data_IF_788524616540
#
_entry.id   IF_788524616540
#
_cell.length_a   1.000
_cell.length_b   1.000
_cell.length_c   1.000
_cell.angle_alpha   90.00
_cell.angle_beta   90.00
_cell.angle_gamma   90.00
#
_symmetry.space_group_name_H-M   'P 1'
#
loop_
_entity.id
_entity.type
_entity.pdbx_description
1 polymer ?
#
# COMPACT_ATOMS: atom_id res chain seq x y z
N UNK A 1 -18.20 64.22 27.50
CA UNK A 1 -17.34 63.56 28.16
C UNK A 1 -17.53 61.77 28.34
N UNK A 2 -16.10 61.16 27.89
CA UNK A 2 -15.97 60.31 27.49
C UNK A 2 -16.49 59.14 28.81
N UNK A 3 -17.26 57.86 28.16
CA UNK A 3 -17.07 56.41 28.83
C UNK A 3 -15.96 56.01 28.79
N UNK A 4 -15.50 55.48 30.13
CA UNK A 4 -14.34 54.93 30.35
C UNK A 4 -14.47 53.14 30.15
N UNK A 5 -13.24 52.87 29.16
CA UNK A 5 -13.30 51.11 29.04
C UNK A 5 -13.56 50.66 30.20
N UNK A 6 -13.90 49.38 29.96
CA UNK A 6 -13.76 48.18 31.27
C UNK A 6 -12.37 47.22 30.61
N UNK A 7 -12.16 47.22 32.03
CA UNK A 7 -10.34 46.05 31.87
C UNK A 7 -10.33 44.88 30.71
N UNK A 8 -9.71 44.56 29.90
CA UNK A 8 -9.71 43.34 29.40
C UNK A 8 -9.45 41.76 30.26
N UNK A 9 -10.52 40.78 29.73
CA UNK A 9 -10.69 40.08 30.17
C UNK A 9 -9.34 39.22 30.23
N UNK A 10 -8.95 38.54 31.51
CA UNK A 10 -8.07 37.96 31.48
C UNK A 10 -7.80 36.24 30.63
N UNK A 11 -6.57 36.06 30.13
CA UNK A 11 -6.21 34.90 29.73
C UNK A 11 -6.25 33.81 30.36
N UNK A 12 -7.41 32.51 29.80
CA UNK A 12 -8.06 31.24 30.99
C UNK A 12 -6.25 30.47 30.52
N UNK A 13 -6.72 29.51 31.64
CA UNK A 13 -5.69 28.46 32.51
C UNK A 13 -5.00 28.00 30.93
N UNK A 14 -4.01 28.12 30.95
CA UNK A 14 -2.62 27.72 30.04
C UNK A 14 -2.83 26.43 30.28
N UNK A 15 -3.30 25.52 29.64
CA UNK A 15 -3.52 23.88 30.20
C UNK A 15 -1.68 23.32 29.78
N UNK A 16 -1.30 23.12 31.44
CA UNK A 16 0.34 22.74 30.73
C UNK A 16 0.07 21.42 30.07
N UNK A 17 0.90 20.88 29.33
CA UNK A 17 1.12 19.36 28.95
C UNK A 17 1.18 19.02 30.06
N UNK A 18 0.15 17.64 30.52
CA UNK A 18 0.55 16.85 31.64
C UNK A 18 1.67 15.95 31.43
N UNK A 19 2.36 16.13 32.02
CA UNK A 19 3.75 15.40 31.97
C UNK A 19 3.08 13.68 31.97
N UNK A 20 3.79 12.66 31.14
CA UNK A 20 3.38 11.77 31.23
C UNK A 20 3.84 10.74 32.40
N UNK A 21 2.70 9.99 32.70
CA UNK A 21 2.82 9.49 33.12
C UNK A 21 3.62 8.14 33.32
N UNK A 22 4.78 8.03 34.20
CA UNK A 22 5.76 7.04 34.04
C UNK A 22 5.00 5.88 34.66
N UNK A 23 5.74 5.12 33.79
CA UNK A 23 5.12 3.46 34.18
C UNK A 23 6.11 3.08 35.50
N UNK A 24 4.89 2.38 35.94
CA UNK A 24 5.14 2.30 37.20
C UNK A 24 6.38 1.04 37.38
N UNK A 25 6.70 0.53 36.67
CA UNK A 25 8.04 -0.15 36.43
C UNK A 25 9.19 0.42 36.24
N UNK A 26 9.86 1.92 36.32
CA UNK A 26 10.95 2.57 36.09
C UNK A 26 11.12 1.82 34.87
N UNK A 27 10.71 2.05 33.75
CA UNK A 27 11.46 1.56 32.60
C UNK A 27 11.23 2.77 31.90
N UNK A 28 12.41 3.72 31.54
CA UNK A 28 12.85 5.19 30.64
C UNK A 28 11.44 4.68 29.30
N UNK A 29 10.42 5.77 29.11
CA UNK A 29 9.78 6.08 27.75
C UNK A 29 10.52 6.16 26.75
N UNK A 30 10.52 5.23 25.67
CA UNK A 30 10.77 5.62 23.93
C UNK A 30 10.89 7.01 23.71
N UNK A 31 11.85 7.23 22.78
CA UNK A 31 12.62 8.28 22.29
C UNK A 31 10.56 8.73 21.89
N UNK A 32 10.03 7.85 21.05
CA UNK A 32 8.35 8.26 19.99
C UNK A 32 7.81 8.76 20.99
N UNK A 33 7.81 8.08 22.52
CA UNK A 33 6.86 8.33 23.46
C UNK A 33 6.72 10.00 23.90
N UNK A 34 8.15 10.13 23.97
CA UNK A 34 8.40 11.62 24.37
C UNK A 34 7.88 12.75 23.07
N UNK A 35 6.67 13.44 23.34
CA UNK A 35 5.88 14.03 22.47
C UNK A 35 7.08 15.44 21.69
N UNK A 36 7.53 15.81 22.58
CA UNK A 36 8.61 16.99 22.35
C UNK A 36 10.50 16.25 21.39
N UNK A 37 10.10 15.23 21.92
CA UNK A 37 11.39 14.37 20.60
C UNK A 37 11.02 13.95 19.20
N UNK A 38 9.78 13.53 19.33
CA UNK A 38 9.06 12.92 18.03
C UNK A 38 9.48 13.73 16.53
N UNK A 39 9.18 15.57 16.87
CA UNK A 39 9.56 16.47 15.51
C UNK A 39 11.28 15.94 15.10
N UNK A 40 11.94 15.67 16.11
CA UNK A 40 12.95 15.42 15.77
C UNK A 40 13.95 13.93 14.86
N UNK A 41 12.94 12.75 15.64
CA UNK A 41 12.82 11.67 15.07
C UNK A 41 12.03 11.40 13.64
N UNK A 42 11.53 12.47 13.18
CA UNK A 42 10.54 12.46 11.98
C UNK A 42 11.31 13.01 11.02
N UNK A 43 12.91 14.00 11.68
CA UNK A 43 13.44 14.63 10.85
C UNK A 43 14.99 13.65 10.58
N UNK A 44 15.13 12.49 11.12
CA UNK A 44 15.86 11.88 10.81
C UNK A 44 15.45 10.72 10.51
N UNK A 45 14.72 10.47 9.71
CA UNK A 45 13.78 9.46 9.12
C UNK A 45 14.04 9.19 7.37
N UNK A 46 14.69 8.03 7.16
CA UNK A 46 15.22 7.59 5.61
C UNK A 46 13.76 7.57 4.87
N UNK A 47 13.85 7.93 4.04
CA UNK A 47 12.81 7.81 2.50
C UNK A 47 11.43 6.47 2.49
N UNK A 48 12.53 4.81 2.83
CA UNK A 48 11.35 3.59 3.04
C UNK A 48 10.45 4.54 4.53
N UNK A 49 11.28 4.54 5.89
CA UNK A 49 11.07 4.84 7.10
C UNK A 49 9.77 5.75 7.16
N UNK A 50 10.50 7.04 6.12
CA UNK A 50 9.13 8.16 5.90
C UNK A 50 7.81 7.76 5.36
N UNK A 51 8.33 6.65 4.56
CA UNK A 51 7.06 6.46 3.06
C UNK A 51 5.92 5.30 4.17
N UNK A 52 6.48 4.49 4.97
CA UNK A 52 5.63 3.83 5.73
C UNK A 52 5.07 3.97 7.10
N UNK A 53 6.04 5.46 7.72
CA UNK A 53 5.28 5.83 8.69
C UNK A 53 4.11 7.21 8.29
N UNK A 54 4.04 7.74 6.71
CA UNK A 54 3.14 8.81 6.09
C UNK A 54 1.60 7.90 5.96
N UNK A 55 1.93 6.48 5.19
CA UNK A 55 1.05 5.19 5.08
C UNK A 55 0.13 5.10 6.28
N UNK A 56 0.52 4.69 6.96
CA UNK A 56 0.21 4.65 8.66
C UNK A 56 -0.32 5.14 9.29
N UNK A 57 0.07 6.63 8.90
CA UNK A 57 -0.30 7.96 9.72
C UNK A 57 -1.62 8.20 8.92
N UNK A 58 -1.64 7.83 7.36
CA UNK A 58 -2.87 8.36 6.78
C UNK A 58 -3.84 7.47 7.24
N UNK A 59 -3.48 5.87 7.48
CA UNK A 59 -4.83 5.05 8.17
C UNK A 59 -5.44 5.58 9.94
N UNK A 60 -4.53 6.67 10.13
CA UNK A 60 -4.95 6.96 11.14
C UNK A 60 -5.62 6.31 12.45
N UNK A 61 -4.59 5.24 12.50
CA UNK A 61 -4.00 4.00 13.64
C UNK A 61 -4.83 2.90 13.55
N UNK A 62 -5.60 2.86 12.32
CA UNK A 62 -5.56 0.94 11.72
C UNK A 62 -4.53 0.30 11.36
N UNK A 63 -4.86 -0.72 11.50
CA UNK A 63 -2.97 -1.80 11.56
C UNK A 63 -3.02 -2.49 10.53
N UNK A 64 -1.84 -2.72 10.06
CA UNK A 64 -1.63 -3.44 8.56
C UNK A 64 0.06 -4.33 8.83
N UNK A 65 -0.10 -4.74 8.13
CA UNK A 65 0.86 -6.13 8.08
C UNK A 65 1.80 -5.86 6.99
N UNK A 66 3.05 -6.23 7.65
CA UNK A 66 4.45 -5.32 6.87
C UNK A 66 4.51 -6.17 5.76
N UNK A 67 4.19 -6.96 5.03
CA UNK A 67 3.90 -7.38 3.83
C UNK A 67 2.90 -6.53 2.97
N UNK A 68 2.08 -6.07 3.50
CA UNK A 68 1.34 -5.46 2.76
C UNK A 68 1.32 -3.83 2.80
N UNK A 69 2.19 -3.36 3.94
CA UNK A 69 2.90 -2.03 3.86
C UNK A 69 4.49 -2.17 2.93
N UNK A 70 4.57 -3.17 2.72
CA UNK A 70 6.02 -3.23 1.70
C UNK A 70 5.23 -3.41 0.34
N UNK A 71 4.34 -4.45 0.21
CA UNK A 71 3.43 -4.06 -1.28
C UNK A 71 3.15 -2.44 -1.89
N UNK A 72 2.85 -1.81 -0.63
CA UNK A 72 2.03 -0.68 -0.81
C UNK A 72 2.98 0.56 -1.33
N UNK A 73 4.04 0.66 -0.06
CA UNK A 73 5.75 1.49 -0.39
C UNK A 73 6.74 1.13 -0.93
N UNK A 74 6.80 0.05 -1.58
CA UNK A 74 7.43 -0.92 -2.57
C UNK A 74 8.68 -0.68 -2.23
N UNK A 75 9.05 -1.01 -1.02
CA UNK A 75 9.67 -1.57 0.21
C UNK A 75 10.14 -3.04 0.42
N UNK A 76 11.12 -3.71 0.07
CA UNK A 76 11.87 -4.98 0.20
C UNK A 76 11.70 -5.37 1.39
N UNK A 77 11.76 -4.74 2.32
CA UNK A 77 12.32 -5.19 4.14
C UNK A 77 11.67 -4.02 4.91
N UNK A 78 9.88 -4.66 4.47
CA UNK A 78 9.05 -4.08 5.36
C UNK A 78 9.27 -4.22 7.05
N UNK A 79 9.35 -5.29 6.96
CA UNK A 79 8.91 -5.86 8.34
C UNK A 79 10.44 -5.42 9.00
N UNK A 80 11.67 -5.50 8.64
CA UNK A 80 12.64 -4.62 9.39
C UNK A 80 12.70 -2.78 9.53
N UNK A 81 12.05 -2.40 8.66
CA UNK A 81 11.87 -0.85 8.55
C UNK A 81 10.59 -1.22 9.81
N UNK A 82 9.51 -2.02 9.89
CA UNK A 82 8.53 -1.71 10.75
C UNK A 82 9.51 -1.80 12.63
N UNK A 83 9.97 -2.58 12.61
CA UNK A 83 10.84 -2.86 13.44
C UNK A 83 11.68 -1.90 14.30
N UNK A 84 12.15 -1.40 13.50
CA UNK A 84 13.10 -0.49 13.51
C UNK A 84 12.26 0.84 14.29
N UNK A 85 11.12 0.92 13.40
CA UNK A 85 10.07 2.37 14.28
C UNK A 85 9.74 1.95 15.34
N UNK A 86 9.36 0.82 15.48
CA UNK A 86 8.75 0.33 16.74
C UNK A 86 9.79 0.52 17.72
N UNK A 87 11.24 0.08 17.84
CA UNK A 87 12.19 0.09 18.84
C UNK A 87 12.11 1.70 18.96
N UNK A 88 11.97 2.59 18.47
CA UNK A 88 12.18 4.00 18.41
C UNK A 88 10.79 4.38 18.89
N UNK A 89 9.73 3.61 18.94
CA UNK A 89 8.48 4.14 19.47
C UNK A 89 7.43 4.94 18.98
N UNK A 90 7.95 4.87 17.46
CA UNK A 90 7.04 5.98 16.54
C UNK A 90 6.26 4.94 15.63
N UNK A 91 6.15 3.78 15.96
CA UNK A 91 5.10 2.23 15.58
C UNK A 91 5.07 1.48 16.93
N UNK A 92 3.29 0.88 16.62
CA UNK A 92 3.14 -0.23 17.83
C UNK A 92 3.23 -1.64 17.49
N UNK A 93 3.66 -2.41 17.05
CA UNK A 93 3.58 -3.56 17.01
C UNK A 93 1.89 -4.31 17.78
N UNK A 94 1.16 -4.55 17.23
CA UNK A 94 0.08 -5.55 17.60
C UNK A 94 -0.14 -6.89 16.89
N UNK A 95 -1.15 -7.28 17.19
CA UNK A 95 -1.29 -8.61 16.88
C UNK A 95 -1.42 -8.98 15.27
N UNK A 96 -1.70 -8.15 14.72
CA UNK A 96 -1.87 -8.61 13.34
C UNK A 96 -0.85 -7.54 12.53
N UNK A 97 -0.37 -6.77 13.39
CA UNK A 97 0.83 -5.84 11.74
C UNK A 97 1.13 -4.73 13.16
N UNK A 98 1.49 -3.36 12.23
CA UNK A 98 1.74 -2.13 12.97
C UNK A 98 0.93 -1.55 12.85
N UNK A 99 0.84 -0.50 13.75
CA UNK A 99 0.21 0.73 14.05
C UNK A 99 0.77 2.02 14.58
N UNK A 100 0.39 2.76 13.76
CA UNK A 100 0.71 4.46 13.93
C UNK A 100 0.04 4.64 15.35
N UNK A 101 0.73 5.11 16.41
CA UNK A 101 0.18 6.14 17.39
C UNK A 101 -0.91 7.63 17.26
N UNK A 102 -1.80 8.21 17.70
CA UNK A 102 -2.47 9.12 17.00
C UNK A 102 -1.51 10.33 17.38
N UNK A 103 -0.84 10.31 18.70
CA UNK A 103 0.37 12.07 18.49
C UNK A 103 1.29 11.67 17.28
N UNK A 104 1.73 10.73 17.07
CA UNK A 104 2.95 10.35 16.06
C UNK A 104 2.52 10.42 14.40
N UNK A 105 0.79 10.49 14.48
CA UNK A 105 0.23 10.55 13.16
C UNK A 105 -0.25 11.75 12.67
N UNK A 106 -0.64 12.82 13.97
CA UNK A 106 -0.35 14.24 13.64
C UNK A 106 0.67 15.19 14.03
N UNK A 107 1.78 14.57 14.24
CA UNK A 107 3.49 14.71 14.38
C UNK A 107 3.79 14.82 12.49
N UNK A 108 3.28 13.69 12.34
CA UNK A 108 4.29 13.07 10.44
C UNK A 108 2.82 14.11 9.53
N UNK A 109 2.06 14.22 9.65
CA UNK A 109 0.78 14.62 8.91
C UNK A 109 0.94 16.07 8.97
N UNK A 110 1.76 16.82 10.23
CA UNK A 110 1.62 18.60 10.41
C UNK A 110 2.87 18.65 9.44
N UNK A 111 4.02 17.84 9.23
CA UNK A 111 5.08 18.26 8.19
C UNK A 111 4.91 17.40 6.93
N UNK A 112 3.99 16.73 6.12
CA UNK A 112 4.42 15.98 5.36
C UNK A 112 3.24 15.68 4.91
N UNK A 113 2.72 15.87 3.38
CA UNK A 113 1.41 15.32 2.79
C UNK A 113 1.03 14.05 3.12
N UNK A 114 -0.24 13.41 3.28
CA UNK A 114 -0.81 12.60 3.25
C UNK A 114 -0.11 11.39 2.23
N UNK A 115 -0.59 10.48 2.54
CA UNK A 115 -0.13 9.58 1.51
C UNK A 115 -0.93 9.04 0.49
N UNK A 116 -0.49 9.19 -0.97
CA UNK A 116 -1.48 9.12 -1.90
C UNK A 116 -2.26 8.26 -1.89
N UNK A 117 -4.03 8.39 -1.75
CA UNK A 117 -4.87 7.49 -1.22
C UNK A 117 -5.71 6.74 -2.60
N UNK A 118 -5.13 7.18 -3.34
CA UNK A 118 -5.59 6.42 -4.81
C UNK A 118 -4.76 5.13 -5.40
N UNK A 119 -3.42 5.25 -4.94
CA UNK A 119 -2.25 4.42 -4.87
C UNK A 119 -2.62 3.42 -3.46
N UNK A 120 -3.03 3.81 -2.28
CA UNK A 120 -4.02 2.70 -0.86
C UNK A 120 -4.67 2.26 -1.58
N UNK A 121 -6.05 2.83 -2.31
CA UNK A 121 -6.88 2.15 -2.61
C UNK A 121 -6.70 0.80 -3.69
N UNK A 122 -5.91 1.26 -4.76
CA UNK A 122 -5.55 0.49 -5.85
C UNK A 122 -4.66 -0.88 -5.70
N UNK A 123 -4.46 -0.83 -4.67
CA UNK A 123 -3.10 -1.74 -3.71
C UNK A 123 -4.25 -2.64 -3.10
N UNK A 124 -5.29 -2.09 -2.48
CA UNK A 124 -5.98 -3.02 -1.52
C UNK A 124 -7.10 -3.65 -2.01
N UNK A 125 -7.42 -2.95 -3.04
CA UNK A 125 -8.77 -3.28 -3.86
C UNK A 125 -7.79 -4.77 -4.83
N UNK A 126 -6.61 -4.60 -4.87
CA UNK A 126 -5.81 -5.37 -6.05
C UNK A 126 -5.52 -6.98 -4.83
N UNK A 127 -5.47 -6.33 -3.62
CA UNK A 127 -5.02 -7.58 -2.91
C UNK A 127 -6.71 -8.13 -2.13
N UNK A 128 -7.37 -7.55 -2.15
CA UNK A 128 -9.10 -8.20 -1.85
C UNK A 128 -9.44 -9.58 -3.17
N UNK A 129 -9.15 -9.02 -4.62
CA UNK A 129 -9.30 -9.07 -5.55
C UNK A 129 -8.76 -10.23 -5.99
N UNK A 130 -7.62 -11.08 -5.20
CA UNK A 130 -6.93 -11.74 -5.51
C UNK A 130 -7.60 -13.42 -5.12
N UNK A 131 -7.74 -14.33 -5.81
CA UNK A 131 -8.26 -15.07 -5.57
C UNK A 131 -7.64 -16.14 -4.34
N UNK A 132 -6.21 -15.69 -3.98
CA UNK A 132 -5.64 -16.79 -3.13
C UNK A 132 -5.77 -15.86 -1.77
N UNK A 133 -6.56 -14.87 -1.47
CA UNK A 133 -6.41 -14.31 -0.65
C UNK A 133 -7.83 -15.27 0.52
N UNK A 134 -7.04 -15.48 1.72
CA UNK A 134 -8.07 -15.71 2.48
C UNK A 134 -8.86 -14.90 3.08
N UNK A 135 -10.51 -14.69 3.11
CA UNK A 135 -11.33 -14.09 3.80
C UNK A 135 -11.11 -13.93 5.31
N UNK A 136 -10.32 -14.80 6.17
CA UNK A 136 -10.25 -14.52 7.05
C UNK A 136 -9.04 -13.73 7.12
N UNK A 137 -7.91 -13.40 6.44
CA UNK A 137 -7.10 -12.45 6.58
C UNK A 137 -8.11 -11.32 5.81
N UNK A 138 -8.46 -11.14 5.52
CA UNK A 138 -9.79 -9.98 5.09
C UNK A 138 -9.90 -9.13 5.96
N UNK A 139 -10.85 -10.23 6.65
CA UNK A 139 -11.25 -9.54 8.06
C UNK A 139 -10.67 -9.14 9.24
N UNK A 140 -9.65 -9.74 9.07
CA UNK A 140 -8.60 -9.31 10.24
C UNK A 140 -7.69 -7.59 9.57
N UNK A 141 -7.91 -7.25 8.65
CA UNK A 141 -7.62 -5.78 8.30
C UNK A 141 -8.95 -5.20 7.74
N UNK A 142 -9.99 -5.67 8.11
CA UNK A 142 -11.10 -4.69 7.85
C UNK A 142 -11.29 -3.16 8.31
N UNK A 143 -10.47 -2.76 9.51
CA UNK A 143 -10.25 -1.65 9.62
C UNK A 143 -9.87 -0.68 8.43
N UNK A 144 -8.47 -1.94 8.36
CA UNK A 144 -7.51 -0.18 7.42
C UNK A 144 -7.93 -0.36 5.99
N UNK A 145 -9.20 -1.42 5.45
CA UNK A 145 -10.23 -1.25 4.80
C UNK A 145 -10.83 -0.22 4.43
N UNK A 146 -12.19 -0.23 5.88
CA UNK A 146 -12.62 0.64 6.14
C UNK A 146 -11.92 2.41 6.30
N UNK A 147 -11.06 2.34 6.57
CA UNK A 147 -10.11 3.62 6.48
C UNK A 147 -9.85 4.30 4.91
N UNK A 148 -9.51 3.29 3.72
CA UNK A 148 -9.43 3.36 3.17
C UNK A 148 -10.31 3.79 1.87
N UNK A 149 -11.51 3.28 2.26
CA UNK A 149 -12.62 3.66 1.18
C UNK A 149 -13.21 4.72 2.09
N UNK A 150 -13.71 5.20 3.46
CA UNK A 150 -13.65 6.29 4.29
C UNK A 150 -12.82 7.72 3.21
N UNK A 151 -11.65 7.26 3.65
CA UNK A 151 -10.49 8.49 2.57
C UNK A 151 -11.03 8.60 0.86
N UNK A 152 -11.11 7.32 0.11
CA UNK A 152 -11.71 7.62 -1.44
C UNK A 152 -13.35 8.36 -1.25
N UNK A 153 -14.30 8.00 -0.31
CA UNK A 153 -15.26 8.73 0.12
C UNK A 153 -14.92 10.07 0.06
N UNK A 154 -14.50 10.73 1.26
CA UNK A 154 -14.03 12.09 1.29
C UNK A 154 -13.38 12.80 -0.10
N UNK A 155 -12.06 11.99 -0.73
CA UNK A 155 -11.69 12.76 -1.90
C UNK A 155 -12.88 13.00 -2.60
N UNK A 156 -13.88 12.49 -2.60
CA UNK A 156 -15.04 12.55 -3.95
C UNK A 156 -14.96 11.08 -4.94
N UNK A 157 -14.26 10.25 -4.95
CA UNK A 157 -13.76 8.77 -5.81
C UNK A 157 -14.73 7.86 -4.84
N UNK A 158 -16.06 7.57 -4.72
CA UNK A 158 -16.64 7.07 -4.29
C UNK A 158 -17.03 5.74 -4.81
N UNK A 159 -16.39 5.36 -5.78
CA UNK A 159 -16.32 4.16 -7.13
C UNK A 159 -15.30 3.40 -6.03
N UNK A 160 -13.96 3.89 -5.93
CA UNK A 160 -12.94 2.81 -5.21
C UNK A 160 -13.79 2.93 -3.95
N UNK A 161 -14.57 3.24 -3.26
CA UNK A 161 -14.82 2.81 -1.97
C UNK A 161 -15.94 1.74 -2.01
N UNK A 162 -16.66 1.70 -3.04
CA UNK A 162 -17.29 0.54 -3.43
C UNK A 162 -16.22 -0.96 -3.93
N UNK A 163 -15.58 -0.40 -4.29
CA UNK A 163 -14.45 -1.65 -5.18
C UNK A 163 -14.28 -2.28 -3.69
N UNK A 164 -13.90 -1.23 -2.67
CA UNK A 164 -12.94 -1.75 -1.05
C UNK A 164 -14.18 -2.76 -0.28
N UNK A 165 -15.65 -2.23 -0.57
CA UNK A 165 -16.76 -2.51 0.41
C UNK A 165 -17.70 -3.80 -0.73
N UNK A 166 -17.34 -3.65 -1.69
CA UNK A 166 -18.29 -4.36 -2.60
C UNK A 166 -17.46 -6.50 -2.09
N UNK A 167 -18.83 -7.38 -2.00
CA UNK A 167 -17.83 -8.75 -2.18
C UNK A 167 -17.03 -8.94 -3.40
N UNK A 168 -15.99 -9.28 -2.77
CA UNK A 168 -15.13 -9.98 -3.93
C UNK A 168 -15.76 -10.65 -5.51
N UNK A 169 -15.52 -9.80 -6.66
CA UNK A 169 -16.24 -10.19 -7.58
C UNK A 169 -16.31 -11.90 -7.88
N UNK A 170 -17.44 -12.17 -7.14
CA UNK A 170 -17.89 -13.29 -7.41
C UNK A 170 -17.57 -13.58 -9.54
N UNK A 171 -16.50 -13.99 -9.72
CA UNK A 171 -16.52 -14.45 -10.82
C UNK A 171 -17.39 -15.36 -11.18
N UNK A 172 -18.82 -15.11 -11.43
CA UNK A 172 -19.79 -16.21 -12.65
C UNK A 172 -18.83 -16.10 -13.89
N UNK A 173 -18.38 -17.69 -14.38
CA UNK A 173 -17.71 -18.10 -15.58
C UNK A 173 -19.06 -17.73 -16.30
N UNK A 174 -19.49 -16.95 -16.64
CA UNK A 174 -20.34 -16.40 -17.55
C UNK A 174 -19.92 -17.11 -18.98
N UNK A 175 -20.37 -18.39 -19.44
CA UNK A 175 -20.86 -18.60 -20.49
C UNK A 175 -19.59 -18.53 -21.46
N UNK A 176 -18.91 -19.24 -21.91
CA UNK A 176 -18.20 -19.61 -23.55
C UNK A 176 -18.96 -21.09 -23.46
N UNK A 177 -20.37 -20.64 -24.09
CA UNK A 177 -21.09 -21.66 -24.88
C UNK A 177 -21.80 -21.27 -26.06
N UNK A 178 -21.93 -21.88 -27.33
CA UNK A 178 -21.20 -22.59 -27.91
C UNK A 178 -21.06 -22.24 -29.63
N UNK A 179 -20.56 -22.05 -30.56
CA UNK A 179 -20.77 -22.25 -31.98
C UNK A 179 -21.86 -22.55 -32.71
N UNK A 180 -21.99 -22.33 -33.71
CA UNK A 180 -21.56 -22.38 -35.39
C UNK A 180 -22.02 -21.35 -36.34
N UNK A 181 -21.16 -21.21 -37.40
CA UNK A 181 -21.08 -20.42 -38.41
C UNK A 181 -20.23 -21.28 -39.19
N UNK A 182 -20.47 -22.80 -39.76
CA UNK A 182 -19.49 -23.14 -41.15
C UNK A 182 -20.57 -22.03 -42.58
N UNK A 183 -19.31 -21.60 -43.65
CA UNK A 183 -19.35 -21.16 -44.41
C UNK A 183 -17.85 -21.00 -45.17
N UNK A 184 -17.72 -22.01 -46.06
CA UNK A 184 -16.76 -22.42 -46.93
C UNK A 184 -17.39 -21.70 -48.22
N UNK A 185 -16.14 -21.04 -48.90
CA UNK A 185 -16.01 -21.35 -50.43
C UNK A 185 -14.78 -20.97 -50.62
N UNK A 186 -14.28 -20.99 -52.48
CA UNK A 186 -13.30 -21.52 -52.89
C UNK A 186 -12.86 -20.48 -53.58
N UNK A 187 -11.76 -20.32 -54.13
CA UNK A 187 -11.02 -19.92 -55.91
C UNK A 187 -10.25 -18.63 -55.29
N UNK A 188 -9.45 -18.32 -56.31
CA UNK A 188 -8.45 -18.90 -57.12
C UNK A 188 -7.24 -18.24 -57.58
N UNK A 189 -6.27 -18.99 -58.75
CA UNK A 189 -5.16 -17.68 -58.87
C UNK A 189 -3.64 -19.16 -58.65
N UNK A 190 -3.74 -19.74 -59.49
CA UNK A 190 -2.75 -20.43 -60.35
C UNK A 190 -1.75 -20.03 -61.34
N UNK A 191 -0.57 -19.64 -61.20
CA UNK A 191 -0.07 -19.45 -62.47
C UNK A 191 0.86 -21.18 -63.20
N UNK A 192 1.06 -21.79 -64.31
CA UNK A 192 1.93 -22.51 -64.35
C UNK A 192 3.63 -22.22 -65.16
N UNK A 193 4.38 -23.00 -64.26
CA UNK A 193 5.32 -23.02 -64.61
C UNK A 193 6.79 -24.25 -64.64
N UNK A 194 7.50 -24.81 -65.56
CA UNK A 194 7.31 -26.26 -65.63
C UNK A 194 8.49 -26.60 -65.40
N UNK A 195 8.91 -28.05 -65.13
CA UNK A 195 9.98 -28.72 -63.82
C UNK A 195 11.65 -28.62 -64.10
N UNK A 196 12.19 -29.10 -63.36
CA UNK A 196 13.93 -29.55 -63.81
C UNK A 196 13.98 -31.00 -62.49
N UNK A 197 14.15 -32.11 -63.05
CA UNK A 197 14.43 -32.86 -62.63
C UNK A 197 15.88 -32.72 -61.70
N UNK A 198 15.64 -33.42 -60.26
CA UNK A 198 17.24 -33.52 -59.58
C UNK A 198 16.77 -34.12 -58.43
N UNK A 199 17.00 -35.32 -58.02
CA UNK A 199 17.57 -36.06 -56.68
C UNK A 199 18.76 -36.55 -57.11
N UNK A 200 19.84 -36.86 -56.22
CA UNK A 200 20.10 -37.63 -55.29
C UNK A 200 20.35 -36.71 -53.53
N UNK A 201 20.46 -37.00 -52.57
CA UNK A 201 21.25 -37.00 -51.21
C UNK A 201 22.77 -37.83 -51.52
N UNK A 202 23.59 -37.82 -50.50
CA UNK A 202 23.18 -37.64 -48.80
C UNK A 202 24.91 -36.99 -48.29
N UNK A 203 24.84 -37.02 -47.25
CA UNK A 203 26.47 -36.86 -46.76
C UNK A 203 26.86 -35.96 -46.70
N UNK A 204 27.63 -35.28 -44.87
CA UNK A 204 27.74 -35.57 -43.85
C UNK A 204 28.51 -34.95 -43.22
N UNK A 205 28.62 -35.22 -41.93
CA UNK A 205 30.29 -35.22 -40.86
C UNK A 205 30.36 -33.46 -40.52
N UNK A 206 30.36 -32.53 -39.64
CA UNK A 206 31.12 -33.07 -38.27
C UNK A 206 31.66 -31.79 -38.19
N UNK A 207 31.68 -31.65 -36.99
CA UNK A 207 33.19 -30.46 -36.13
C UNK A 207 33.18 -29.02 -36.62
N UNK A 208 33.36 -27.93 -35.84
CA UNK A 208 34.13 -28.08 -34.34
C UNK A 208 34.03 -26.71 -33.70
N UNK A 209 34.81 -26.98 -32.57
CA UNK A 209 34.60 -25.68 -31.53
C UNK A 209 35.74 -24.96 -31.44
N UNK A 210 36.13 -23.64 -31.15
CA UNK A 210 37.02 -22.93 -30.63
C UNK A 210 36.36 -21.63 -30.26
N UNK A 211 36.10 -21.38 -29.53
CA UNK A 211 37.18 -21.30 -27.80
C UNK A 211 37.89 -19.84 -28.52
N UNK A 212 38.47 -18.97 -27.35
CA UNK A 212 39.53 -17.94 -27.52
C UNK A 212 38.49 -16.31 -28.20
N UNK A 213 38.72 -15.52 -27.15
CA UNK A 213 38.83 -15.63 -26.29
C UNK A 213 38.41 -14.48 -24.65
#
# INVERSE_FOLDING_TARGET
MAGRPGPPAAPGPRRRPRPAALPADGALPRAGEVAEIVPLLLHGLDAPAAGVLRLLATLDGAELAPDRIGAIVEVPDAAAVCERLTEVGLLRSEQHGYRCPPDVAVAALGRTSPFPFERLCAQLTAWVARPDTDPAEVARHSRALDRAAALAETAGRAELAVDLAGPPPRHSPARCAPTPGAGSSAAAGRPPGKPATGRPRPSSSTRRASAAC
#
